data_IF_996544831779
#
_entry.id   IF_996544831779
#
_cell.length_a   1.000
_cell.length_b   1.000
_cell.length_c   1.000
_cell.angle_alpha   90.00
_cell.angle_beta   90.00
_cell.angle_gamma   90.00
#
_symmetry.space_group_name_H-M   'P 1'
#
loop_
_entity.id
_entity.type
_entity.pdbx_description
1 polymer ?
#
# COMPACT_ATOMS: atom_id res chain seq x y z
N UNK A 1 -25.21 -13.23 -13.79
CA UNK A 1 -23.42 -14.09 -13.39
C UNK A 1 -23.19 -13.66 -12.09
N UNK A 2 -23.07 -15.00 -11.64
CA UNK A 2 -22.51 -15.28 -10.07
C UNK A 2 -21.25 -15.71 -10.10
N UNK A 3 -20.71 -14.00 -10.11
CA UNK A 3 -19.33 -13.96 -9.97
C UNK A 3 -18.76 -14.99 -8.25
N UNK A 4 -18.98 -16.30 -8.11
CA UNK A 4 -17.62 -16.80 -7.16
C UNK A 4 -16.62 -16.84 -7.61
N UNK A 5 -15.58 -16.14 -7.68
CA UNK A 5 -13.96 -15.82 -8.06
C UNK A 5 -13.74 -17.45 -7.19
N UNK A 6 -13.00 -18.18 -7.34
CA UNK A 6 -12.42 -19.20 -6.83
C UNK A 6 -11.53 -18.38 -5.34
N UNK A 7 -11.55 -19.45 -4.27
CA UNK A 7 -10.56 -18.68 -3.08
C UNK A 7 -8.79 -18.64 -3.65
N UNK A 8 -8.21 -19.63 -4.32
CA UNK A 8 -7.44 -20.09 -4.91
C UNK A 8 -6.60 -18.47 -6.17
N UNK A 9 -7.76 -18.38 -6.97
CA UNK A 9 -7.57 -17.44 -7.89
C UNK A 9 -7.11 -15.97 -7.16
N UNK A 10 -8.48 -15.50 -6.26
CA UNK A 10 -7.81 -14.40 -5.27
C UNK A 10 -6.60 -14.65 -4.72
N UNK A 11 -5.96 -16.01 -4.24
CA UNK A 11 -4.62 -15.85 -3.65
C UNK A 11 -4.10 -15.56 -4.24
N UNK A 12 -3.73 -16.41 -5.75
CA UNK A 12 -2.91 -16.06 -6.84
C UNK A 12 -2.47 -14.28 -7.41
N UNK A 13 -4.01 -13.82 -7.29
CA UNK A 13 -4.20 -12.23 -7.58
C UNK A 13 -3.54 -11.23 -6.43
N UNK A 14 -3.69 -11.70 -5.14
CA UNK A 14 -2.67 -11.26 -4.46
C UNK A 14 -1.54 -11.28 -4.10
N UNK A 15 -1.12 -12.44 -4.16
CA UNK A 15 0.46 -12.64 -4.12
C UNK A 15 1.17 -11.75 -5.47
N UNK A 16 0.19 -11.92 -6.82
CA UNK A 16 1.44 -11.34 -7.94
C UNK A 16 0.69 -9.85 -7.44
N UNK A 17 -0.02 -9.19 -7.13
CA UNK A 17 -0.10 -7.68 -6.81
C UNK A 17 1.13 -7.40 -5.87
N UNK A 18 1.08 -8.61 -5.10
CA UNK A 18 2.60 -7.94 -4.00
C UNK A 18 3.73 -8.09 -4.27
N UNK A 19 4.51 -8.81 -5.62
CA UNK A 19 5.76 -8.79 -6.17
C UNK A 19 5.51 -7.87 -6.78
N UNK A 20 4.59 -7.52 -7.66
CA UNK A 20 4.63 -6.32 -9.18
C UNK A 20 4.80 -5.44 -7.87
N UNK A 21 4.19 -5.20 -6.51
CA UNK A 21 4.60 -3.61 -5.46
C UNK A 21 5.73 -3.77 -5.38
N UNK A 22 6.28 -4.99 -4.72
CA UNK A 22 7.70 -5.11 -4.03
C UNK A 22 8.66 -4.91 -5.45
N UNK A 23 8.60 -5.17 -6.41
CA UNK A 23 9.61 -4.84 -7.53
C UNK A 23 9.66 -3.44 -7.88
N UNK A 24 8.45 -2.68 -8.21
CA UNK A 24 8.20 -1.24 -8.64
C UNK A 24 9.27 -0.46 -7.14
N UNK A 25 9.21 -0.99 -5.76
CA UNK A 25 9.97 -0.80 -4.46
C UNK A 25 11.10 -0.91 -4.71
N UNK A 26 11.64 -2.15 -5.17
CA UNK A 26 13.27 -1.92 -5.82
C UNK A 26 13.62 -1.83 -6.62
N UNK A 27 12.99 -1.09 -8.24
CA UNK A 27 13.56 -0.18 -8.51
C UNK A 27 13.17 0.91 -8.48
N UNK A 28 12.26 1.94 -7.88
CA UNK A 28 12.33 3.59 -7.67
C UNK A 28 12.74 3.01 -6.16
N UNK A 29 12.99 2.63 -5.21
CA UNK A 29 13.29 3.05 -3.69
C UNK A 29 12.31 3.73 -3.15
N UNK A 30 11.13 3.63 -3.56
CA UNK A 30 10.19 5.00 -3.11
C UNK A 30 8.97 4.33 -2.29
N UNK A 31 9.10 4.95 -1.04
CA UNK A 31 8.52 4.30 0.07
C UNK A 31 7.61 5.46 0.89
N UNK A 32 6.45 5.34 1.58
CA UNK A 32 6.03 6.73 2.22
C UNK A 32 6.55 6.07 3.78
N UNK A 33 7.22 6.91 4.79
CA UNK A 33 7.20 6.01 5.92
C UNK A 33 6.64 5.86 6.67
N UNK A 34 6.77 4.81 7.62
CA UNK A 34 5.57 3.89 8.47
C UNK A 34 4.88 5.20 9.05
N UNK A 35 5.70 5.75 10.07
CA UNK A 35 5.15 7.15 10.91
C UNK A 35 4.09 8.23 10.36
N UNK A 36 4.51 8.47 8.79
CA UNK A 36 3.46 9.36 7.99
C UNK A 36 2.03 8.28 7.54
N UNK A 37 2.29 7.07 7.16
CA UNK A 37 1.49 6.52 7.41
C UNK A 37 0.30 6.29 8.14
N UNK A 38 1.04 5.89 9.88
CA UNK A 38 0.35 6.03 11.04
C UNK A 38 -0.46 7.45 11.22
N UNK A 39 0.16 8.29 11.26
CA UNK A 39 -0.63 9.78 11.22
C UNK A 39 -1.75 9.78 10.75
N UNK A 40 -1.11 9.68 9.15
CA UNK A 40 -2.33 10.49 8.10
C UNK A 40 -3.51 9.21 8.26
N UNK A 41 -3.33 7.73 8.76
CA UNK A 41 -5.59 7.23 9.33
C UNK A 41 -5.28 7.63 10.58
N UNK A 42 -4.42 7.69 11.50
CA UNK A 42 -5.38 8.59 12.79
C UNK A 42 -5.87 10.02 12.89
N UNK A 43 -5.59 10.53 11.99
CA UNK A 43 -6.21 12.02 11.76
C UNK A 43 -7.50 12.21 10.58
N UNK A 44 -7.28 10.64 9.84
CA UNK A 44 -8.56 10.37 8.86
C UNK A 44 -9.63 9.97 9.54
N UNK A 45 -9.08 9.09 10.76
CA UNK A 45 -9.84 8.37 12.19
C UNK A 45 -11.01 9.43 12.56
N UNK A 46 -9.90 10.79 13.07
CA UNK A 46 -10.45 11.63 13.55
C UNK A 46 -11.55 12.92 12.89
N UNK A 47 -11.81 11.96 11.78
CA UNK A 47 -12.33 13.40 10.79
C UNK A 47 -11.76 14.22 10.26
N UNK A 48 -10.82 14.26 10.52
CA UNK A 48 -9.94 15.80 10.40
C UNK A 48 -9.39 15.59 8.71
N UNK A 49 -9.88 17.00 8.01
CA UNK A 49 -9.26 16.93 6.25
C UNK A 49 -7.78 17.04 6.65
N UNK A 50 -7.39 15.81 6.08
CA UNK A 50 -5.73 15.57 5.89
C UNK A 50 -4.81 15.20 4.69
N UNK A 51 -3.82 15.78 3.95
CA UNK A 51 -3.33 15.55 3.04
C UNK A 51 -2.82 14.07 3.28
N UNK A 52 -3.39 13.56 1.70
CA UNK A 52 -2.22 12.22 1.52
C UNK A 52 -1.20 11.85 1.60
N UNK A 53 -0.11 11.40 2.77
CA UNK A 53 1.65 11.03 2.64
C UNK A 53 1.81 10.78 0.88
N UNK A 54 2.82 11.01 0.32
CA UNK A 54 3.55 11.10 -0.71
C UNK A 54 4.83 10.24 -0.67
N UNK A 55 4.85 9.16 -1.12
CA UNK A 55 6.00 8.11 -1.15
C UNK A 55 7.19 8.77 -2.09
N UNK A 56 8.68 8.78 -0.97
CA UNK A 56 9.53 9.51 -1.51
C UNK A 56 10.71 8.36 -1.28
N UNK A 57 11.70 8.73 -1.82
CA UNK A 57 13.04 8.08 -1.68
C UNK A 57 13.72 7.41 0.00
N UNK A 58 13.60 6.10 -0.12
CA UNK A 58 13.55 5.49 1.43
C UNK A 58 15.21 5.61 1.61
N UNK A 59 15.16 6.33 2.89
CA UNK A 59 15.95 6.96 3.58
C UNK A 59 16.04 5.78 4.64
N UNK A 60 16.62 4.61 4.60
CA UNK A 60 16.47 3.79 5.72
C UNK A 60 16.56 4.40 7.02
N UNK A 61 15.99 3.87 8.14
CA UNK A 61 16.06 4.13 9.65
C UNK A 61 17.53 3.67 9.88
#
# INVERSE_FOLDING_TARGET
MNIKTDPAERRSEFHALAERRYAEFLESGRSIPWEEVRRYLQDRLAGKRVKRPVARKFTGA
#
